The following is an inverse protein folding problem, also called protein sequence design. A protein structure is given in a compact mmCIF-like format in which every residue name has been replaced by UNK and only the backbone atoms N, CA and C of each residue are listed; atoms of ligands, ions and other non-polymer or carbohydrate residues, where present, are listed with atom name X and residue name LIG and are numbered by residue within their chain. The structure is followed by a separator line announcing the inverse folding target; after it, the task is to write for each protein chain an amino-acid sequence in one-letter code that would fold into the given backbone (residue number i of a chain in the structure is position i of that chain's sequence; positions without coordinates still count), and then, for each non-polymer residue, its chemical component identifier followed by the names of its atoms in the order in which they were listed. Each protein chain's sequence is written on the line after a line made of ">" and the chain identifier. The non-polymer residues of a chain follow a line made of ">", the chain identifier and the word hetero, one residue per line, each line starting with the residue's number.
data_IF_489097980900
#
_entry.id   IF_489097980900
#
_cell.length_a   1.000
_cell.length_b   1.000
_cell.length_c   1.000
_cell.angle_alpha   90.00
_cell.angle_beta   90.00
_cell.angle_gamma   90.00
#
_symmetry.space_group_name_H-M   'P 1'
#
loop_
_entity.id
_entity.type
_entity.pdbx_description
1 polymer ?
#
# COMPACT_ATOMS: atom_id res chain seq x y z
N UNK A 1 5.60 6.54 -22.84
CA UNK A 1 5.88 8.15 -22.14
C UNK A 1 7.64 7.93 -21.55
N UNK A 2 8.34 9.25 -21.98
CA UNK A 2 9.68 9.22 -22.15
C UNK A 2 10.48 9.23 -21.35
N UNK A 3 9.98 9.76 -20.05
CA UNK A 3 10.34 9.49 -18.60
C UNK A 3 9.63 7.98 -17.98
N UNK A 4 10.16 7.07 -16.75
CA UNK A 4 9.48 6.44 -16.30
C UNK A 4 9.62 6.50 -14.38
N UNK A 5 9.17 6.76 -13.55
CA UNK A 5 9.65 7.48 -12.04
C UNK A 5 8.89 6.08 -11.12
N UNK A 6 10.54 5.43 -10.35
CA UNK A 6 9.83 4.28 -9.73
C UNK A 6 10.08 5.01 -8.45
N UNK A 7 9.37 4.96 -7.07
CA UNK A 7 9.03 5.80 -6.15
C UNK A 7 8.79 4.51 -4.95
N UNK A 8 8.59 4.94 -3.81
CA UNK A 8 8.39 3.89 -2.66
C UNK A 8 9.00 4.01 -1.22
N UNK A 9 9.11 3.51 -0.45
CA UNK A 9 9.62 3.87 1.19
C UNK A 9 10.87 3.09 0.50
N UNK A 10 12.29 4.11 1.46
CA UNK A 10 13.43 3.78 1.28
C UNK A 10 13.61 2.09 2.13
N UNK A 11 14.55 1.59 1.21
CA UNK A 11 14.84 0.06 1.06
C UNK A 11 13.81 -0.94 0.85
N UNK A 12 12.87 -0.69 0.04
CA UNK A 12 12.04 -1.65 -0.85
C UNK A 12 12.57 -2.48 -2.43
N UNK A 13 13.68 -1.83 -2.53
CA UNK A 13 14.39 -3.39 -3.73
C UNK A 13 14.44 -1.99 -4.73
N UNK A 14 14.78 -0.71 -4.81
CA UNK A 14 14.66 0.05 -5.86
C UNK A 14 15.54 0.25 -6.66
N UNK A 15 16.88 0.22 -6.15
CA UNK A 15 18.36 -0.32 -6.49
C UNK A 15 18.61 -1.24 -7.25
N UNK A 16 17.97 -2.46 -6.18
CA UNK A 16 18.13 -3.73 -6.51
C UNK A 16 17.09 -4.06 -8.06
N UNK A 17 16.10 -3.66 -7.98
CA UNK A 17 15.42 -3.87 -9.29
C UNK A 17 15.85 -2.85 -10.39
N UNK A 18 16.40 -2.04 -10.56
CA UNK A 18 17.20 -1.32 -11.49
C UNK A 18 18.54 -1.66 -11.87
N UNK A 19 18.97 -2.68 -11.12
CA UNK A 19 20.57 -3.07 -11.07
C UNK A 19 20.11 -5.08 -12.12
N UNK A 20 19.17 -5.30 -11.32
CA UNK A 20 18.87 -6.74 -11.37
C UNK A 20 18.11 -7.58 -12.31
N UNK A 21 17.12 -6.36 -12.82
CA UNK A 21 16.10 -6.61 -13.41
C UNK A 21 17.05 -6.70 -15.06
N UNK A 22 16.62 -7.99 -15.56
CA UNK A 22 17.23 -8.23 -16.92
C UNK A 22 16.32 -7.26 -18.25
N UNK A 23 15.55 -7.10 -18.01
CA UNK A 23 14.65 -6.07 -19.30
C UNK A 23 15.45 -4.84 -18.81
N UNK A 24 16.41 -4.66 -17.88
CA UNK A 24 17.07 -2.89 -17.44
C UNK A 24 18.51 -2.73 -17.85
N UNK A 25 18.87 -3.94 -18.34
CA UNK A 25 20.22 -4.38 -18.52
C UNK A 25 20.57 -3.27 -19.80
N UNK A 26 21.77 -3.02 -20.11
CA UNK A 26 22.30 -2.09 -20.69
C UNK A 26 22.20 -0.45 -20.60
N UNK A 27 21.17 -0.15 -19.84
CA UNK A 27 21.16 0.92 -20.05
C UNK A 27 22.09 1.68 -19.04
N UNK A 28 22.85 3.17 -19.75
CA UNK A 28 23.81 3.46 -18.63
C UNK A 28 23.21 4.30 -17.07
N UNK A 29 24.15 3.82 -16.06
CA UNK A 29 23.34 3.73 -14.95
C UNK A 29 24.15 4.42 -14.33
N UNK A 30 23.32 5.61 -13.06
CA UNK A 30 23.90 6.74 -12.72
C UNK A 30 23.16 6.98 -11.36
N UNK A 31 23.70 7.12 -10.23
CA UNK A 31 23.53 6.71 -8.65
C UNK A 31 23.94 8.35 -8.03
N UNK A 32 22.64 8.91 -7.28
CA UNK A 32 23.29 10.42 -6.69
C UNK A 32 23.74 10.17 -5.12
N UNK A 33 24.19 8.77 -5.14
CA UNK A 33 24.10 8.54 -3.88
C UNK A 33 26.09 8.31 -3.93
N UNK A 34 26.76 8.39 -5.42
CA UNK A 34 27.85 8.61 -5.15
C UNK A 34 28.01 9.99 -5.57
N UNK A 35 29.10 10.70 -4.83
CA UNK A 35 29.23 12.13 -4.81
C UNK A 35 29.81 12.88 -5.94
N UNK A 36 30.50 12.15 -6.01
CA UNK A 36 31.15 13.04 -7.65
C UNK A 36 30.66 12.83 -9.05
N UNK A 37 29.34 11.80 -9.00
CA UNK A 37 28.09 11.70 -10.22
C UNK A 37 26.81 12.84 -9.64
N UNK A 38 26.80 12.85 -8.13
CA UNK A 38 25.97 14.01 -7.84
C UNK A 38 26.45 15.06 -8.37
N UNK A 39 27.71 15.63 -8.04
CA UNK A 39 27.96 16.82 -8.10
C UNK A 39 28.42 17.58 -9.93
N UNK A 40 29.16 16.81 -10.71
CA UNK A 40 28.98 16.19 -11.95
C UNK A 40 27.61 17.01 -12.36
N UNK A 41 26.33 16.06 -12.28
CA UNK A 41 25.30 16.54 -12.44
C UNK A 41 24.96 17.84 -11.70
N UNK A 42 25.23 18.09 -10.84
CA UNK A 42 24.95 19.88 -10.66
C UNK A 42 25.48 20.64 -11.22
N UNK A 43 26.96 20.77 -11.63
CA UNK A 43 27.53 21.88 -12.63
C UNK A 43 27.13 21.17 -13.93
N UNK A 44 26.52 20.36 -14.16
CA UNK A 44 26.31 20.15 -15.59
C UNK A 44 25.22 19.23 -16.10
N UNK A 45 24.39 19.53 -16.00
CA UNK A 45 23.55 18.50 -15.75
C UNK A 45 22.89 18.30 -17.27
N UNK A 46 22.71 18.68 -18.78
CA UNK A 46 22.91 19.11 -19.95
C UNK A 46 23.87 17.83 -20.24
N UNK A 47 24.77 17.48 -20.16
CA UNK A 47 26.05 16.54 -20.73
C UNK A 47 25.51 15.30 -20.23
N UNK A 48 25.36 15.10 -18.76
CA UNK A 48 24.71 13.47 -18.28
C UNK A 48 23.57 13.45 -18.35
N UNK A 49 23.03 14.30 -19.53
CA UNK A 49 21.68 13.57 -20.30
C UNK A 49 21.84 13.64 -21.77
N UNK A 50 22.69 14.33 -22.20
CA UNK A 50 23.44 13.69 -23.75
C UNK A 50 23.64 12.64 -23.92
N UNK A 51 23.44 12.58 -25.05
CA UNK A 51 23.33 11.15 -26.09
C UNK A 51 22.28 10.47 -26.40
N UNK A 52 21.59 9.45 -26.55
CA UNK A 52 20.69 9.04 -27.33
C UNK A 52 20.63 7.38 -26.35
N UNK A 53 21.39 6.94 -25.84
CA UNK A 53 21.23 6.03 -24.70
C UNK A 53 20.33 6.08 -23.68
N UNK A 54 19.50 4.82 -23.47
CA UNK A 54 18.66 5.00 -22.31
C UNK A 54 19.39 5.10 -20.76
N UNK A 55 18.70 6.20 -20.27
CA UNK A 55 19.67 6.24 -18.80
C UNK A 55 18.96 5.99 -17.80
N UNK A 56 19.44 5.59 -16.73
CA UNK A 56 18.94 5.21 -15.61
C UNK A 56 19.86 6.35 -14.66
N UNK A 57 18.40 7.15 -13.55
CA UNK A 57 18.84 7.76 -12.78
C UNK A 57 18.19 7.26 -11.40
N UNK A 58 19.04 7.06 -10.24
CA UNK A 58 19.04 6.25 -8.55
C UNK A 58 19.04 7.57 -7.99
N UNK A 59 18.16 8.14 -7.04
CA UNK A 59 18.39 8.98 -6.46
C UNK A 59 17.90 10.16 -6.77
N UNK A 60 17.11 10.06 -8.13
CA UNK A 60 17.12 11.62 -8.53
C UNK A 60 16.42 12.95 -7.72
N UNK A 61 15.98 12.17 -6.48
CA UNK A 61 15.10 13.68 -6.04
C UNK A 61 16.70 14.42 -5.29
N UNK A 62 17.95 13.66 -5.08
CA UNK A 62 19.08 14.26 -4.83
C UNK A 62 19.73 15.56 -5.69
N UNK A 63 19.13 15.83 -6.89
CA UNK A 63 19.46 16.74 -7.59
C UNK A 63 18.36 17.54 -8.29
N UNK A 64 17.94 18.53 -7.39
CA UNK A 64 16.80 19.18 -7.93
C UNK A 64 16.29 19.62 -9.30
N UNK A 65 17.88 20.47 -10.15
CA UNK A 65 18.29 21.08 -10.96
C UNK A 65 18.17 20.25 -12.46
N UNK A 66 18.18 18.97 -11.95
CA UNK A 66 18.62 18.07 -13.23
C UNK A 66 16.91 17.81 -13.53
N UNK A 67 15.92 18.03 -13.25
CA UNK A 67 14.66 18.07 -13.44
C UNK A 67 13.97 19.12 -14.49
N UNK A 68 14.88 20.00 -14.35
CA UNK A 68 14.66 21.45 -15.47
C UNK A 68 15.50 21.18 -16.98
N UNK A 69 16.53 20.39 -16.71
CA UNK A 69 17.32 20.13 -18.07
C UNK A 69 16.60 18.36 -18.64
N UNK A 70 16.21 17.70 -17.55
CA UNK A 70 15.28 16.74 -18.31
C UNK A 70 14.20 16.80 -18.51
N UNK A 71 13.61 18.04 -18.46
CA UNK A 71 12.28 18.72 -19.39
C UNK A 71 12.25 18.92 -20.84
N UNK A 72 13.66 19.80 -20.49
CA UNK A 72 13.98 20.45 -22.01
C UNK A 72 14.27 18.99 -23.44
N UNK A 73 15.49 18.35 -22.26
CA UNK A 73 15.56 17.31 -23.22
C UNK A 73 14.65 15.75 -23.71
N UNK A 74 13.47 16.04 -22.97
CA UNK A 74 12.17 15.31 -23.00
C UNK A 74 11.18 15.99 -24.14
N UNK A 75 11.39 17.76 -24.30
CA UNK A 75 10.57 18.38 -25.18
C UNK A 75 11.66 18.49 -26.45
N UNK A 76 12.73 18.18 -26.63
CA UNK A 76 13.67 18.29 -27.84
C UNK A 76 13.82 17.09 -28.67
N UNK A 77 13.67 15.62 -27.39
CA UNK A 77 13.20 14.17 -28.07
C UNK A 77 12.53 13.04 -27.49
N UNK A 78 11.69 13.10 -27.63
CA UNK A 78 10.93 12.53 -27.18
C UNK A 78 10.85 10.65 -27.70
N UNK A 79 11.38 10.06 -26.70
CA UNK A 79 11.97 9.13 -27.13
C UNK A 79 11.10 8.05 -25.81
N UNK A 80 9.90 6.99 -25.68
CA UNK A 80 9.71 6.13 -24.60
C UNK A 80 10.81 5.60 -24.26
N UNK A 81 10.48 5.46 -22.99
CA UNK A 81 11.53 4.76 -21.60
C UNK A 81 12.88 4.88 -21.85
N UNK A 82 13.22 6.43 -22.41
CA UNK A 82 14.70 7.00 -22.53
C UNK A 82 15.02 6.77 -21.13
N UNK A 83 14.39 7.52 -20.17
CA UNK A 83 15.04 8.21 -18.60
C UNK A 83 13.85 7.31 -17.63
N UNK A 84 14.86 6.48 -16.89
CA UNK A 84 14.04 5.73 -15.72
C UNK A 84 14.89 6.30 -14.51
N UNK A 85 14.01 7.15 -13.58
CA UNK A 85 14.11 7.32 -12.62
C UNK A 85 13.74 7.26 -11.30
N UNK A 86 14.77 6.64 -10.20
CA UNK A 86 14.00 6.14 -8.73
C UNK A 86 14.21 7.17 -7.36
N UNK A 87 13.86 7.29 -6.58
CA UNK A 87 13.79 7.80 -5.85
C UNK A 87 13.01 7.31 -4.38
N UNK A 88 13.65 7.50 -2.79
CA UNK A 88 12.54 7.21 -2.38
C UNK A 88 11.73 8.37 -1.20
N UNK A 89 11.56 9.59 -2.19
CA UNK A 89 10.09 10.08 -1.86
C UNK A 89 9.29 10.42 -3.01
N UNK A 90 8.33 10.68 -2.29
CA UNK A 90 6.90 10.82 -3.61
C UNK A 90 7.04 12.36 -4.36
N UNK A 91 7.73 11.99 -5.08
CA UNK A 91 8.27 13.09 -6.39
C UNK A 91 7.16 13.57 -6.76
N UNK A 92 5.66 13.45 -6.83
CA UNK A 92 4.85 14.03 -7.06
C UNK A 92 4.04 14.91 -6.36
N UNK A 93 4.75 14.40 -5.12
CA UNK A 93 4.58 15.89 -3.80
C UNK A 93 5.79 17.00 -3.92
N UNK A 94 6.08 16.76 -4.23
CA UNK A 94 7.59 17.88 -4.12
C UNK A 94 7.48 18.56 -5.58
N UNK A 95 6.92 19.67 -5.14
CA UNK A 95 6.08 21.09 -6.18
C UNK A 95 6.90 20.97 -7.33
N UNK A 96 8.37 21.58 -7.23
CA UNK A 96 8.92 22.26 -8.55
C UNK A 96 9.42 20.71 -9.36
N UNK A 97 8.93 19.16 -9.04
CA UNK A 97 9.62 18.26 -9.54
C UNK A 97 7.96 17.39 -10.50
N UNK A 98 6.97 17.56 -9.95
CA UNK A 98 5.72 17.30 -10.64
C UNK A 98 5.17 18.08 -11.63
N UNK A 99 5.84 19.34 -11.30
CA UNK A 99 5.04 20.62 -12.93
C UNK A 99 6.29 20.32 -13.47
N UNK A 100 7.69 19.47 -13.39
CA UNK A 100 8.27 19.52 -14.52
C UNK A 100 8.56 18.18 -15.10
N UNK A 101 7.82 17.10 -14.97
CA UNK A 101 7.74 16.03 -15.90
C UNK A 101 5.81 15.95 -15.39
N UNK A 102 5.38 16.58 -15.96
CA UNK A 102 3.72 16.58 -15.98
C UNK A 102 3.77 15.99 -17.90
N UNK A 103 2.78 15.20 -17.46
CA UNK A 103 2.46 14.28 -19.57
C UNK A 103 3.92 13.87 -19.98
N UNK A 104 4.86 14.15 -19.19
CA UNK A 104 6.05 13.64 -19.67
C UNK A 104 6.37 11.95 -18.96
N UNK A 105 6.57 11.92 -17.63
CA UNK A 105 6.56 10.64 -16.99
C UNK A 105 5.67 9.92 -16.93
N UNK A 106 5.77 8.63 -16.46
CA UNK A 106 4.74 7.96 -15.85
C UNK A 106 4.95 7.33 -14.17
N UNK A 107 4.48 7.35 -13.38
CA UNK A 107 4.94 6.99 -11.71
C UNK A 107 4.41 5.71 -11.23
N UNK A 108 5.71 4.67 -11.18
CA UNK A 108 5.31 3.54 -10.68
C UNK A 108 5.96 3.41 -8.97
N UNK A 109 4.79 3.16 -7.96
CA UNK A 109 4.86 2.89 -6.51
C UNK A 109 5.63 1.17 -6.40
N UNK A 110 6.92 1.81 -5.93
CA UNK A 110 6.95 0.17 -5.72
C UNK A 110 7.16 -0.28 -4.05
N UNK A 111 5.97 -1.09 -4.18
CA UNK A 111 5.82 -1.52 -2.25
C UNK A 111 6.53 -2.06 -1.39
N UNK A 112 6.36 -2.12 -0.21
CA UNK A 112 7.13 -3.23 0.18
C UNK A 112 6.51 -4.85 -0.14
N UNK A 113 6.56 -5.81 -0.59
CA UNK A 113 6.39 -7.01 -0.34
C UNK A 113 5.39 -7.68 0.08
N UNK A 114 4.43 -7.56 -0.66
CA UNK A 114 2.83 -8.21 -0.51
C UNK A 114 3.20 -9.80 -0.65
N UNK A 115 2.39 -10.50 0.19
CA UNK A 115 2.43 -12.23 0.62
C UNK A 115 2.41 -12.69 -0.21
N UNK A 116 2.02 -12.47 -1.76
CA UNK A 116 1.91 -13.41 -2.84
C UNK A 116 3.16 -13.79 -3.00
N UNK A 117 3.93 -12.45 -3.54
CA UNK A 117 5.44 -12.30 -3.90
C UNK A 117 6.19 -13.24 -3.06
N UNK A 118 6.00 -13.07 -1.89
CA UNK A 118 6.65 -13.52 -0.43
C UNK A 118 6.83 -15.15 -0.89
N UNK A 119 4.85 -15.56 -1.08
CA UNK A 119 5.09 -17.29 -1.22
C UNK A 119 5.19 -17.62 -2.95
N UNK A 120 5.96 -16.85 -3.64
CA UNK A 120 6.23 -16.67 -4.85
C UNK A 120 4.88 -17.08 -5.97
N UNK A 121 3.69 -16.56 -5.18
CA UNK A 121 2.45 -16.58 -6.31
C UNK A 121 1.99 -15.76 -7.35
N UNK A 122 3.27 -15.27 -8.02
CA UNK A 122 3.23 -14.03 -8.58
C UNK A 122 3.04 -14.52 -10.30
N UNK A 123 2.96 -16.03 -10.61
CA UNK A 123 2.54 -16.75 -11.57
C UNK A 123 0.86 -16.88 -12.07
N UNK A 124 -0.13 -16.30 -11.36
CA UNK A 124 -1.57 -16.36 -11.35
C UNK A 124 -2.16 -15.37 -11.05
N UNK A 125 -3.18 -15.10 -11.97
CA UNK A 125 -4.38 -13.69 -12.28
C UNK A 125 -4.33 -13.90 -10.14
N UNK A 126 -4.26 -12.81 -10.11
CA UNK A 126 -4.99 -12.32 -7.82
C UNK A 126 -6.09 -12.82 -8.22
N UNK A 127 -6.84 -12.78 -6.68
CA UNK A 127 -8.13 -13.34 -6.13
C UNK A 127 -9.32 -12.24 -6.74
N UNK A 128 -8.81 -11.24 -6.05
CA UNK A 128 -9.73 -10.45 -5.72
C UNK A 128 -9.96 -9.32 -7.13
N UNK A 129 -9.22 -9.51 -8.32
CA UNK A 129 -9.57 -8.89 -9.62
C UNK A 129 -10.12 -9.39 -10.20
N UNK A 130 -9.92 -10.83 -10.20
CA UNK A 130 -10.52 -11.88 -10.99
C UNK A 130 -12.27 -12.01 -10.59
N UNK A 131 -12.63 -12.43 -9.20
CA UNK A 131 -13.51 -12.21 -8.42
C UNK A 131 -14.53 -11.18 -8.90
N UNK A 132 -13.96 -9.55 -9.01
CA UNK A 132 -14.25 -8.19 -9.33
C UNK A 132 -15.01 -8.87 -11.11
N UNK A 133 -14.25 -9.57 -12.06
CA UNK A 133 -14.23 -9.89 -13.28
C UNK A 133 -15.50 -10.50 -13.64
N UNK A 134 -15.72 -11.63 -12.86
CA UNK A 134 -16.40 -12.96 -12.65
C UNK A 134 -18.46 -12.60 -12.32
N UNK A 135 -17.88 -11.28 -11.21
CA UNK A 135 -19.11 -10.58 -10.65
C UNK A 135 -19.92 -9.24 -11.64
N UNK A 136 -20.58 -9.77 -12.87
CA UNK A 136 -20.75 -9.17 -13.74
C UNK A 136 -21.99 -7.72 -12.95
N UNK A 137 -21.92 -6.95 -13.57
CA UNK A 137 -23.20 -5.94 -13.09
C UNK A 137 -24.77 -6.26 -13.36
N UNK A 138 -24.85 -7.23 -13.70
CA UNK A 138 -26.15 -7.58 -14.21
C UNK A 138 -26.93 -8.83 -12.88
N UNK A 139 -26.18 -9.12 -11.83
CA UNK A 139 -26.46 -10.12 -11.52
C UNK A 139 -26.98 -11.55 -11.59
N UNK A 140 -26.36 -11.74 -12.29
CA UNK A 140 -27.00 -13.59 -13.62
C UNK A 140 -24.81 -13.43 -13.06
N UNK A 141 -24.74 -15.00 -12.53
CA UNK A 141 -23.56 -15.69 -12.29
C UNK A 141 -23.28 -16.40 -13.85
N UNK A 142 -22.38 -15.43 -14.34
CA UNK A 142 -22.01 -16.23 -15.84
C UNK A 142 -20.70 -17.00 -15.48
N UNK A 143 -21.39 -18.04 -15.12
CA UNK A 143 -20.01 -19.35 -14.87
C UNK A 143 -20.06 -19.27 -13.25
N UNK A 144 -19.71 -19.87 -12.44
CA UNK A 144 -19.13 -20.01 -11.23
C UNK A 144 -17.75 -19.17 -11.32
N UNK A 145 -17.50 -18.05 -10.26
CA UNK A 145 -16.06 -16.98 -11.07
C UNK A 145 -15.31 -18.39 -10.41
N UNK A 146 -15.19 -19.60 -9.96
CA UNK A 146 -14.61 -20.66 -9.38
C UNK A 146 -14.12 -21.91 -10.26
N UNK A 147 -13.85 -21.28 -11.79
CA UNK A 147 -13.40 -21.98 -12.78
C UNK A 147 -12.11 -22.74 -12.69
N UNK A 148 -11.70 -22.71 -11.49
CA UNK A 148 -10.30 -23.63 -10.86
C UNK A 148 -10.78 -24.65 -9.49
N UNK A 149 -12.10 -25.64 -9.62
CA UNK A 149 -11.28 -25.95 -8.48
C UNK A 149 -12.40 -26.10 -7.53
N UNK A 150 -13.06 -25.01 -7.76
CA UNK A 150 -14.35 -24.76 -6.45
C UNK A 150 -15.84 -24.80 -6.90
N UNK A 151 -15.64 -26.11 -6.21
CA UNK A 151 -17.31 -26.78 -6.35
C UNK A 151 -18.02 -26.08 -5.47
N UNK A 152 -18.94 -25.58 -5.80
CA UNK A 152 -20.68 -25.44 -5.01
C UNK A 152 -20.90 -26.81 -4.37
N UNK A 153 -20.98 -27.35 -3.57
CA UNK A 153 -21.60 -28.59 -2.55
C UNK A 153 -22.85 -28.09 -2.27
N UNK A 154 -24.00 -28.09 -2.93
CA UNK A 154 -25.38 -28.34 -2.24
C UNK A 154 -25.81 -29.06 -1.17
N UNK A 155 -25.38 -28.57 -0.29
CA UNK A 155 -25.76 -29.43 0.91
C UNK A 155 -27.18 -28.64 1.42
N UNK A 156 -27.64 -29.91 2.33
CA UNK A 156 -29.22 -29.94 2.38
C UNK A 156 -29.50 -28.88 3.27
N UNK A 157 -30.98 -28.87 3.52
CA UNK A 157 -31.82 -27.71 3.29
C UNK A 157 -31.22 -26.83 4.80
N UNK A 158 -30.68 -27.33 5.33
CA UNK A 158 -29.89 -26.47 6.26
C UNK A 158 -28.51 -26.00 6.62
N UNK A 159 -27.69 -26.32 5.60
CA UNK A 159 -26.15 -26.41 5.69
C UNK A 159 -25.75 -25.08 4.34
N UNK A 160 -25.68 -24.12 4.95
CA UNK A 160 -24.91 -23.07 3.88
C UNK A 160 -24.11 -23.30 2.96
N UNK A 161 -24.43 -23.40 1.42
CA UNK A 161 -23.36 -23.53 0.87
C UNK A 161 -21.51 -23.32 0.68
N UNK A 162 -21.21 -24.42 1.12
CA UNK A 162 -19.29 -24.07 1.07
C UNK A 162 -18.59 -24.06 -0.42
N UNK A 163 -17.74 -23.24 -0.26
CA UNK A 163 -17.23 -23.11 -1.93
C UNK A 163 -15.96 -24.03 -1.30
N UNK A 164 -15.42 -24.81 -2.49
CA UNK A 164 -14.55 -25.89 -1.84
C UNK A 164 -13.49 -25.21 -2.72
N UNK A 165 -12.61 -24.37 -2.02
CA UNK A 165 -11.60 -23.85 -2.34
C UNK A 165 -9.81 -25.37 -2.65
N UNK A 166 -9.88 -25.77 -3.72
CA UNK A 166 -8.99 -26.77 -3.67
C UNK A 166 -7.52 -26.67 -3.35
N UNK A 167 -7.47 -26.88 -1.86
CA UNK A 167 -6.04 -26.31 -0.85
C UNK A 167 -6.37 -24.94 -0.67
N UNK A 168 -6.91 -24.68 0.31
CA UNK A 168 -7.11 -22.83 0.79
C UNK A 168 -5.73 -22.72 1.13
N UNK A 169 -5.26 -20.95 0.59
CA UNK A 169 -3.72 -20.74 1.46
C UNK A 169 -4.12 -20.72 2.68
N UNK A 170 -2.73 -21.01 3.39
CA UNK A 170 -2.60 -20.48 5.05
C UNK A 170 -3.47 -19.89 5.61
N UNK A 171 -3.66 -20.00 6.84
CA UNK A 171 -4.15 -18.62 7.34
C UNK A 171 -2.67 -17.76 7.78
N UNK A 172 -3.32 -16.68 8.11
CA UNK A 172 -2.10 -15.30 8.12
C UNK A 172 -1.21 -16.05 9.89
N UNK A 173 -0.05 -16.13 9.41
CA UNK A 173 0.50 -16.23 10.98
C UNK A 173 0.89 -15.06 11.72
N UNK A 174 1.00 -15.03 13.04
CA UNK A 174 1.19 -13.50 13.79
C UNK A 174 2.95 -13.02 13.16
N UNK A 175 3.68 -14.33 12.63
CA UNK A 175 4.52 -13.28 12.48
C UNK A 175 5.17 -12.79 11.48
N UNK A 176 4.02 -13.15 10.36
CA UNK A 176 4.13 -12.48 8.91
C UNK A 176 3.81 -11.22 9.14
N UNK A 177 3.27 -10.43 9.95
CA UNK A 177 2.77 -9.06 10.44
C UNK A 177 4.09 -8.50 11.51
N UNK A 178 4.32 -9.37 12.05
CA UNK A 178 5.81 -8.22 12.98
C UNK A 178 7.03 -8.47 11.85
N UNK A 179 7.57 -9.27 10.93
CA UNK A 179 7.92 -9.27 9.75
C UNK A 179 7.75 -8.40 8.81
N UNK A 180 6.16 -8.21 8.39
CA UNK A 180 5.81 -6.72 7.46
C UNK A 180 6.10 -7.39 6.29
N UNK A 181 6.51 -6.62 5.24
CA UNK A 181 7.06 -6.78 3.48
C UNK A 181 8.26 -5.99 3.60
N UNK A 182 8.86 -5.88 4.30
CA UNK A 182 10.49 -4.81 4.14
C UNK A 182 11.29 -6.44 3.36
N UNK A 183 12.23 -6.43 2.32
CA UNK A 183 12.34 -6.83 1.35
C UNK A 183 13.83 -8.10 2.41
N UNK A 184 14.79 -7.45 3.35
CA UNK A 184 15.96 -7.56 3.49
C UNK A 184 14.89 -8.73 5.26
N UNK A 185 14.30 -8.35 5.62
CA UNK A 185 13.42 -9.10 6.64
C UNK A 185 12.44 -9.92 6.58
N UNK A 186 11.33 -10.01 5.49
CA UNK A 186 10.30 -10.91 4.87
C UNK A 186 11.14 -12.11 4.16
N UNK A 187 12.12 -11.78 3.39
CA UNK A 187 13.11 -12.74 2.96
C UNK A 187 14.30 -13.65 3.74
N UNK A 188 14.21 -13.24 5.18
CA UNK A 188 15.07 -13.69 5.55
C UNK A 188 16.83 -13.31 5.75
N UNK A 189 16.72 -11.87 5.13
CA UNK A 189 18.43 -12.02 5.34
C UNK A 189 18.89 -11.43 6.48
N UNK A 190 18.27 -11.04 7.17
CA UNK A 190 18.42 -10.80 8.84
C UNK A 190 17.97 -11.61 9.67
N UNK A 191 18.99 -12.11 10.85
CA UNK A 191 18.41 -12.89 12.00
C UNK A 191 17.59 -11.88 12.81
N UNK A 192 17.97 -11.40 13.28
CA UNK A 192 16.96 -9.98 14.18
C UNK A 192 16.29 -8.88 13.85
N UNK A 193 14.96 -9.12 13.12
CA UNK A 193 14.26 -7.86 12.52
C UNK A 193 14.18 -6.89 13.23
N UNK A 194 14.27 -7.15 14.81
CA UNK A 194 14.22 -5.73 15.17
C UNK A 194 15.11 -4.73 15.77
N UNK A 195 16.64 -5.47 15.22
CA UNK A 195 17.38 -4.50 14.93
C UNK A 195 17.64 -3.56 13.63
N UNK A 196 16.90 -4.50 12.78
CA UNK A 196 16.61 -3.73 11.08
C UNK A 196 15.75 -2.72 11.37
N UNK A 197 14.97 -3.08 12.10
CA UNK A 197 13.89 -1.64 12.12
C UNK A 197 14.28 -0.50 13.11
N UNK A 198 15.18 -1.00 14.00
CA UNK A 198 15.64 -0.28 14.54
C UNK A 198 16.89 1.04 13.87
N UNK A 199 17.84 0.33 12.97
CA UNK A 199 18.26 0.74 11.69
C UNK A 199 17.29 1.63 11.13
N UNK A 200 16.75 1.38 10.85
CA UNK A 200 15.89 1.73 9.43
C UNK A 200 15.56 2.92 9.88
N UNK A 201 14.85 3.09 11.27
CA UNK A 201 13.96 4.44 11.96
C UNK A 201 15.42 5.17 12.60
N UNK A 202 16.62 4.95 12.56
CA UNK A 202 17.65 5.84 12.82
C UNK A 202 18.47 6.37 11.43
N UNK A 203 18.09 5.78 10.56
CA UNK A 203 18.51 6.04 9.32
C UNK A 203 18.09 6.86 8.03
N UNK A 204 16.20 6.86 8.70
CA UNK A 204 15.12 7.59 8.29
C UNK A 204 15.25 8.89 9.06
N UNK A 205 15.39 8.71 10.32
CA UNK A 205 15.02 10.36 10.86
C UNK A 205 16.49 11.22 10.67
N UNK A 206 17.48 10.32 10.52
CA UNK A 206 18.98 10.98 10.74
C UNK A 206 19.51 11.22 9.14
N UNK A 207 18.80 10.82 8.03
CA UNK A 207 19.11 10.77 7.00
C UNK A 207 17.97 11.43 5.63
N UNK A 208 17.32 11.05 5.76
CA UNK A 208 15.83 11.22 4.73
C UNK A 208 15.51 12.62 5.29
N UNK A 209 14.75 13.05 6.33
CA UNK A 209 14.20 13.70 7.25
C UNK A 209 15.04 14.84 6.50
N UNK A 210 16.31 15.18 6.97
CA UNK A 210 17.52 16.18 6.75
C UNK A 210 17.45 16.47 5.45
N UNK A 211 17.14 15.44 4.47
CA UNK A 211 17.32 15.37 2.96
C UNK A 211 15.75 16.47 2.54
N UNK A 212 14.80 16.27 3.12
CA UNK A 212 13.26 16.75 2.54
C UNK A 212 12.78 17.56 3.56
N UNK A 213 13.08 18.12 4.45
CA UNK A 213 13.07 19.73 5.03
C UNK A 213 13.92 20.14 5.93
N UNK A 214 13.60 21.02 6.94
CA UNK A 214 14.42 21.46 8.09
C UNK A 214 13.24 21.06 9.23
N UNK A 215 13.43 19.52 9.39
CA UNK A 215 12.87 19.58 10.90
C UNK A 215 13.94 19.74 11.71
N UNK A 216 13.29 20.61 12.61
CA UNK A 216 14.35 21.38 13.78
C UNK A 216 14.48 20.35 14.70
N UNK A 217 13.21 19.22 15.06
CA UNK A 217 13.47 18.93 16.59
C UNK A 217 13.15 16.77 16.28
N UNK A 218 13.77 16.44 16.03
CA UNK A 218 13.80 15.38 15.39
C UNK A 218 12.89 13.62 16.68
N UNK A 219 13.20 14.78 18.29
CA UNK A 219 12.54 13.66 19.32
C UNK A 219 11.00 14.06 18.86
N UNK A 220 10.20 15.25 18.87
CA UNK A 220 8.96 15.90 18.38
C UNK A 220 8.54 14.90 17.08
N UNK A 221 9.54 14.41 16.03
CA UNK A 221 8.83 13.94 15.05
C UNK A 221 8.84 12.32 15.32
N UNK A 222 9.73 11.44 16.30
CA UNK A 222 9.46 10.59 16.49
C UNK A 222 8.52 9.97 17.25
N UNK A 223 8.42 10.78 18.54
CA UNK A 223 7.03 10.74 18.72
C UNK A 223 5.42 11.10 17.72
N UNK A 224 5.38 11.63 17.27
CA UNK A 224 4.26 11.62 15.89
C UNK A 224 4.50 10.77 15.46
N UNK A 225 5.46 9.74 14.88
CA UNK A 225 6.15 8.72 14.07
C UNK A 225 4.83 7.30 14.64
N UNK A 226 5.60 7.26 16.28
CA UNK A 226 5.12 6.59 17.22
C UNK A 226 3.78 6.65 17.52
N UNK A 227 2.85 7.98 17.66
CA UNK A 227 1.89 7.88 17.88
C UNK A 227 0.93 8.05 16.55
N UNK A 228 1.77 7.49 15.36
CA UNK A 228 1.17 7.45 14.55
C UNK A 228 1.22 5.55 14.23
N UNK A 229 2.20 5.61 14.52
CA UNK A 229 1.93 3.83 14.96
C UNK A 229 0.84 3.17 15.45
N UNK A 230 0.75 3.88 16.60
CA UNK A 230 0.05 3.45 17.92
C UNK A 230 -1.80 3.56 17.38
N UNK A 231 -2.12 4.38 15.88
CA UNK A 231 -3.61 4.96 15.14
C UNK A 231 -3.10 4.16 13.95
N UNK A 232 -2.46 3.46 13.93
CA UNK A 232 -2.56 2.41 11.76
C UNK A 232 -3.72 1.87 12.13
N UNK A 233 -4.51 1.86 11.15
CA UNK A 233 -5.90 1.10 10.60
C UNK A 233 -7.19 2.46 11.54
N UNK A 234 -6.79 3.39 11.80
CA UNK A 234 -7.79 4.07 12.59
C UNK A 234 -8.03 5.45 12.03
N UNK A 235 -8.98 5.88 11.99
CA UNK A 235 -9.63 7.30 11.37
C UNK A 235 -8.93 8.45 12.28
N UNK A 236 -8.12 8.97 11.39
CA UNK A 236 -6.88 10.06 11.82
C UNK A 236 -7.87 11.30 12.55
N UNK A 237 -7.68 11.36 13.72
CA UNK A 237 -8.23 12.55 14.66
C UNK A 237 -7.00 13.67 14.64
N UNK A 238 -6.33 14.27 13.81
CA UNK A 238 -5.33 14.91 14.16
C UNK A 238 -4.71 15.90 14.91
N UNK A 239 -5.98 16.53 15.63
CA UNK A 239 -5.84 17.29 16.75
C UNK A 239 -5.88 16.34 18.13
N UNK A 240 -6.14 15.17 18.48
CA UNK A 240 -5.86 14.22 19.27
C UNK A 240 -4.24 13.90 19.42
N UNK A 241 -3.99 13.84 18.23
CA UNK A 241 -2.47 12.96 17.88
C UNK A 241 -1.68 14.38 18.59
N UNK A 242 -2.09 15.16 17.81
CA UNK A 242 -1.05 16.72 18.40
C UNK A 242 -0.94 16.77 19.47
N UNK A 243 -1.96 16.51 20.36
CA UNK A 243 -2.34 16.77 21.78
C UNK A 243 -1.79 15.66 22.78
N UNK A 244 -1.76 14.51 22.20
CA UNK A 244 -0.77 13.25 22.77
C UNK A 244 0.68 13.17 22.29
N UNK A 245 0.96 14.22 21.26
CA UNK A 245 2.12 14.46 20.73
C UNK A 245 2.95 15.34 21.41
N UNK A 246 2.11 15.96 22.29
CA UNK A 246 2.69 17.13 23.04
C UNK A 246 2.99 18.38 21.83
N UNK A 247 2.34 18.32 20.65
CA UNK A 247 2.66 19.64 19.74
C UNK A 247 1.32 20.12 19.43
N UNK A 248 1.60 21.45 18.10
CA UNK A 248 0.48 22.11 18.14
C UNK A 248 -0.55 21.48 16.39
N UNK A 249 -1.39 21.00 15.99
CA UNK A 249 -1.94 20.79 15.16
C UNK A 249 -1.16 21.14 13.72
N UNK A 250 -0.79 22.54 13.91
CA UNK A 250 0.09 22.52 11.97
C UNK A 250 1.46 21.60 12.36
N UNK A 251 2.13 21.84 12.88
CA UNK A 251 3.37 20.79 13.59
C UNK A 251 3.37 19.67 13.04
N UNK A 252 1.94 19.17 13.89
CA UNK A 252 1.78 17.43 13.66
C UNK A 252 1.34 17.24 12.39
N UNK A 253 0.83 17.95 11.79
CA UNK A 253 0.08 18.24 9.94
C UNK A 253 1.22 17.68 9.22
N UNK A 254 2.06 18.98 9.31
CA UNK A 254 3.45 18.59 8.42
C UNK A 254 4.55 17.46 8.59
N UNK A 255 4.20 16.97 9.74
CA UNK A 255 5.32 16.39 10.04
C UNK A 255 4.56 14.89 9.56
N UNK A 256 3.05 14.53 9.67
CA UNK A 256 2.26 13.57 9.04
C UNK A 256 2.43 13.53 7.47
N UNK A 257 2.43 14.88 6.89
CA UNK A 257 2.61 15.20 5.61
C UNK A 257 4.19 14.79 5.05
N UNK A 258 5.10 14.66 6.13
CA UNK A 258 6.70 14.68 5.38
C UNK A 258 6.21 12.76 5.42
N UNK A 259 5.48 11.78 6.63
CA UNK A 259 5.76 10.91 6.72
C UNK A 259 5.18 10.27 5.43
N UNK A 260 4.29 10.70 5.00
CA UNK A 260 3.47 10.22 3.91
C UNK A 260 3.99 10.73 2.28
N UNK A 261 5.06 11.81 2.61
CA UNK A 261 6.20 12.08 1.55
C UNK A 261 7.09 10.97 1.39
N UNK A 262 7.46 10.04 1.89
CA UNK A 262 8.57 9.69 2.13
C UNK A 262 7.87 7.95 2.24
N UNK A 263 6.70 7.50 2.10
CA UNK A 263 5.93 6.45 2.02
C UNK A 263 6.03 5.74 2.87
N UNK A 264 5.90 6.10 4.50
CA UNK A 264 5.72 5.78 5.35
C UNK A 264 4.35 4.73 6.18
N UNK A 265 3.57 6.38 5.71
CA UNK A 265 2.40 6.21 5.90
C UNK A 265 1.47 6.50 4.54
N UNK A 266 -0.19 6.23 4.63
CA UNK A 266 -1.24 6.58 3.69
C UNK A 266 -2.14 7.07 4.22
N UNK A 267 -2.80 7.94 3.90
CA UNK A 267 -3.98 8.38 4.09
C UNK A 267 -5.48 7.82 2.68
N UNK A 268 -5.64 6.89 3.32
CA UNK A 268 -7.06 6.25 2.98
C UNK A 268 -7.91 6.85 2.81
N UNK A 269 -8.81 7.40 1.78
CA UNK A 269 -9.96 8.13 1.61
C UNK A 269 -11.35 7.75 1.78
N UNK A 270 -12.31 8.65 2.80
CA UNK A 270 -13.66 8.05 2.71
C UNK A 270 -14.44 7.64 1.58
N UNK A 271 -15.13 6.40 1.68
CA UNK A 271 -15.90 6.37 0.32
C UNK A 271 -17.19 7.13 0.25
N UNK A 272 -17.48 7.83 -0.28
CA UNK A 272 -18.95 8.93 0.26
C UNK A 272 -19.52 8.95 -1.22
N UNK A 273 -20.58 8.88 -2.22
CA UNK A 273 -20.70 9.04 -3.19
C UNK A 273 -20.75 10.43 -3.84
N UNK A 274 -20.65 11.16 -2.37
CA UNK A 274 -20.16 12.75 -3.43
C UNK A 274 -18.69 12.87 -3.23
N UNK A 275 -18.04 12.90 -4.44
CA UNK A 275 -16.59 12.94 -4.66
C UNK A 275 -15.61 13.89 -3.70
N UNK A 276 -16.53 15.50 -3.47
CA UNK A 276 -16.04 16.79 -2.98
C UNK A 276 -15.76 15.87 -1.50
N UNK A 277 -16.92 15.44 -0.73
CA UNK A 277 -17.00 15.47 0.49
C UNK A 277 -16.27 14.11 0.89
N UNK A 278 -15.71 13.65 -0.12
CA UNK A 278 -14.59 12.40 0.12
C UNK A 278 -13.27 13.32 0.19
N UNK A 279 -12.98 14.10 0.05
CA UNK A 279 -11.75 14.79 0.12
C UNK A 279 -11.70 15.64 1.54
N UNK A 280 -12.75 15.86 2.33
CA UNK A 280 -13.00 16.68 3.56
C UNK A 280 -13.09 15.92 4.65
N UNK A 281 -13.53 14.83 4.57
CA UNK A 281 -13.76 14.02 5.60
C UNK A 281 -12.05 13.12 6.29
N UNK A 282 -11.70 13.04 7.41
CA UNK A 282 -10.91 12.76 8.13
C UNK A 282 -10.23 11.28 7.25
N UNK A 283 -9.53 10.96 6.74
CA UNK A 283 -8.82 9.78 6.50
C UNK A 283 -8.54 8.90 7.35
N UNK A 284 -8.54 7.22 6.94
CA UNK A 284 -7.77 6.56 7.97
C UNK A 284 -6.75 6.75 7.58
N UNK A 285 -5.67 6.39 8.54
CA UNK A 285 -4.12 6.52 9.13
C UNK A 285 -3.84 5.40 8.52
N UNK A 286 -2.94 4.83 8.16
CA UNK A 286 -2.40 3.39 7.21
C UNK A 286 -0.72 3.58 7.65
N UNK A 287 0.36 2.53 7.71
CA UNK A 287 1.16 2.49 7.74
C UNK A 287 1.50 1.42 6.26
N UNK A 288 2.87 1.83 5.89
CA UNK A 288 2.70 0.99 4.16
C UNK A 288 3.19 -0.51 4.60
N UNK A 289 3.97 -0.42 5.54
CA UNK A 289 4.26 -1.73 5.80
C UNK A 289 4.19 -1.63 7.56
N UNK A 290 3.07 -3.21 7.87
CA UNK A 290 2.70 -3.43 8.60
C UNK A 290 4.16 -3.97 9.75
N UNK A 291 5.18 -4.58 9.74
CA UNK A 291 6.35 -4.55 10.66
C UNK A 291 6.86 -3.50 11.13
N UNK A 292 7.52 -2.30 10.05
CA UNK A 292 7.43 -0.84 10.55
C UNK A 292 6.17 -0.54 11.47
N UNK A 293 5.27 -0.78 11.27
CA UNK A 293 4.38 -0.61 12.58
C UNK A 293 4.12 -0.97 13.56
N UNK A 294 4.20 -1.97 13.65
CA UNK A 294 4.14 -3.08 14.99
C UNK A 294 5.71 -2.71 15.27
N UNK A 295 6.67 -2.47 15.14
CA UNK A 295 7.94 -2.17 15.88
C UNK A 295 7.76 -1.13 16.75
N UNK A 296 7.14 0.34 15.76
CA UNK A 296 7.18 1.76 16.02
C UNK A 296 6.38 1.84 17.46
N UNK A 297 5.31 0.91 17.21
CA UNK A 297 4.09 0.71 18.34
C UNK A 297 4.65 -0.31 19.57
N UNK A 298 5.57 -1.29 19.77
CA UNK A 298 5.90 -1.43 20.61
C UNK A 298 5.35 -2.74 20.57
N UNK A 299 5.20 -3.68 19.96
CA UNK A 299 4.49 -4.84 19.20
C UNK A 299 5.57 -5.62 19.77
N UNK A 300 5.29 -6.67 20.22
CA UNK A 300 6.06 -7.67 19.95
C UNK A 300 5.48 -9.16 20.13
N UNK A 301 4.33 -9.30 20.22
CA UNK A 301 3.45 -10.50 20.27
C UNK A 301 2.13 -10.38 19.41
N UNK A 302 1.27 -10.70 18.78
CA UNK A 302 -0.25 -11.31 18.15
C UNK A 302 -0.26 -12.22 18.17
N UNK A 303 -0.04 -13.24 19.11
CA UNK A 303 -1.03 -14.28 19.37
C UNK A 303 -1.97 -14.00 20.06
N UNK A 304 -3.32 -14.74 19.21
CA UNK A 304 -4.58 -14.08 20.26
C UNK A 304 -4.53 -14.20 21.69
N UNK A 305 -4.31 -15.07 22.31
CA UNK A 305 -4.04 -15.15 23.49
C UNK A 305 -3.17 -14.35 24.18
N UNK A 306 -2.60 -13.10 23.56
CA UNK A 306 -1.37 -12.24 24.03
C UNK A 306 -2.38 -11.04 24.65
N UNK A 307 -3.55 -11.15 24.07
CA UNK A 307 -4.75 -9.91 24.56
C UNK A 307 -3.91 -8.29 23.64
N UNK A 308 -3.23 -8.36 22.86
CA UNK A 308 -2.61 -7.33 22.05
C UNK A 308 -3.56 -6.10 21.75
N UNK A 309 -4.02 -5.17 22.03
CA UNK A 309 -4.94 -4.50 21.45
C UNK A 309 -4.93 -3.62 19.81
N UNK A 310 -4.00 -3.70 20.07
CA UNK A 310 -3.09 -3.38 18.30
C UNK A 310 -3.44 -4.59 17.46
N UNK A 311 -4.10 -6.08 17.46
CA UNK A 311 -3.85 -6.75 16.82
C UNK A 311 -4.59 -6.88 15.37
N UNK A 312 -5.97 -6.39 15.89
CA UNK A 312 -7.04 -6.49 15.00
C UNK A 312 -6.67 -5.38 13.87
N UNK A 313 -6.10 -3.72 14.21
CA UNK A 313 -6.15 -2.47 13.59
C UNK A 313 -4.16 -3.07 12.78
N UNK A 314 -3.35 -4.19 13.09
CA UNK A 314 -2.72 -4.35 12.45
C UNK A 314 -2.59 -5.82 11.16
N UNK A 315 -3.83 -6.29 11.61
CA UNK A 315 -4.49 -7.19 10.51
C UNK A 315 -4.95 -6.31 9.70
N UNK A 316 -5.88 -5.06 9.39
CA UNK A 316 -5.99 -4.28 8.69
C UNK A 316 -5.04 -3.35 7.79
N UNK A 317 -3.62 -3.03 9.02
CA UNK A 317 -2.90 -2.37 8.09
C UNK A 317 -2.05 -3.64 7.00
N UNK A 318 -1.86 -4.74 7.56
CA UNK A 318 -1.70 -6.08 6.85
C UNK A 318 -2.21 -6.11 5.58
N UNK A 319 -3.32 -6.18 5.41
CA UNK A 319 -4.51 -6.41 4.15
C UNK A 319 -4.48 -4.88 3.61
N UNK A 320 -4.36 -3.53 4.11
CA UNK A 320 -3.91 -2.60 3.73
C UNK A 320 -2.63 -2.68 2.25
N UNK A 321 -1.71 -3.23 3.14
CA UNK A 321 -0.30 -3.36 2.59
C UNK A 321 -0.09 -4.38 1.31
N UNK A 322 -0.92 -5.32 1.41
CA UNK A 322 -0.83 -6.03 0.22
C UNK A 322 -1.92 -5.67 -0.35
N UNK A 323 -3.30 -5.20 -0.45
CA UNK A 323 -3.99 -4.56 -1.62
C UNK A 323 -3.65 -3.79 -2.43
N UNK A 324 -2.62 -2.58 -1.61
CA UNK A 324 -2.04 -1.37 -1.98
C UNK A 324 -1.09 -1.77 -3.30
N UNK A 325 -0.27 -3.60 -3.14
CA UNK A 325 0.35 -3.79 -3.88
C UNK A 325 -0.55 -4.78 -5.52
N UNK A 326 -1.30 -5.45 -4.66
CA UNK A 326 -1.82 -6.00 -5.61
C UNK A 326 -2.71 -5.06 -7.18
N UNK A 327 -3.22 -4.44 -6.39
CA UNK A 327 -4.20 -3.11 -6.99
C UNK A 327 -3.55 -1.85 -7.69
N UNK A 328 -1.97 -1.51 -7.47
CA UNK A 328 -0.85 -1.27 -8.25
C UNK A 328 -0.78 -1.96 -9.15
N UNK A 329 -0.37 -3.25 -9.17
CA UNK A 329 0.33 -4.41 -10.05
C UNK A 329 -0.80 -4.54 -11.14
N UNK A 330 -1.96 -5.20 -10.34
CA UNK A 330 -2.79 -6.20 -11.49
C UNK A 330 -4.58 -5.09 -12.02
N UNK A 331 -4.65 -4.07 -11.21
CA UNK A 331 -6.00 -3.32 -11.14
C UNK A 331 -5.95 -2.15 -11.23
N UNK A 332 -5.02 -1.19 -11.67
CA UNK A 332 -4.56 0.13 -11.17
C UNK A 332 -5.60 1.16 -11.86
N UNK A 333 -6.62 1.06 -12.51
CA UNK A 333 -7.82 1.55 -12.51
C UNK A 333 -8.65 1.73 -11.08
N UNK A 334 -8.85 0.76 -9.91
CA UNK A 334 -9.18 0.75 -8.48
C UNK A 334 -8.55 1.35 -8.14
N UNK A 335 -9.48 2.05 -7.18
CA UNK A 335 -9.52 3.46 -6.01
C UNK A 335 -10.06 1.82 -4.71
N UNK A 336 -8.70 2.64 -3.76
CA UNK A 336 -9.16 1.92 -2.54
C UNK A 336 -9.31 3.00 -1.45
N UNK A 337 -10.42 2.61 -0.77
CA UNK A 337 -11.41 3.48 0.40
C UNK A 337 -11.77 3.01 1.53
N UNK A 338 -11.78 3.52 2.54
CA UNK A 338 -12.73 2.51 3.85
C UNK A 338 -14.29 3.93 3.90
N UNK A 339 -15.24 3.02 4.40
CA UNK A 339 -16.69 3.10 4.43
C UNK A 339 -17.05 3.71 6.09
N UNK A 340 -17.61 4.72 6.38
CA UNK A 340 -18.14 4.92 8.03
C UNK A 340 -18.91 5.97 7.95
N UNK A 341 -20.23 5.46 8.26
CA UNK A 341 -21.56 6.52 8.92
C UNK A 341 -21.71 6.58 10.00
N UNK A 342 -21.27 7.93 10.64
CA UNK A 342 -21.21 8.32 12.06
C UNK A 342 -21.01 8.09 12.80
N UNK A 343 -19.89 6.93 12.72
CA UNK A 343 -18.82 6.20 13.47
C UNK A 343 -19.78 5.15 14.09
N UNK A 344 -21.14 4.92 13.67
CA UNK A 344 -22.14 3.57 13.74
C UNK A 344 -22.16 2.32 12.75
N UNK A 345 -21.26 2.56 11.91
CA UNK A 345 -21.08 1.61 10.85
C UNK A 345 -19.89 2.06 10.31
N UNK A 346 -18.85 1.14 10.08
CA UNK A 346 -17.46 1.22 9.43
C UNK A 346 -17.49 -0.48 8.61
N UNK A 347 -17.09 0.08 7.41
CA UNK A 347 -16.05 -1.05 6.27
C UNK A 347 -15.02 -0.79 6.28
N UNK A 348 -14.17 -1.57 6.74
CA UNK A 348 -12.86 -1.36 6.12
C UNK A 348 -12.03 -0.75 5.05
N UNK A 349 -12.17 -1.90 3.60
CA UNK A 349 -12.00 -1.13 2.75
C UNK A 349 -12.88 -1.11 1.84
N UNK A 350 -13.19 -0.29 0.79
CA UNK A 350 -13.65 -0.36 -0.40
C UNK A 350 -13.18 -0.04 -1.77
N UNK A 351 -13.40 -1.23 -2.37
CA UNK A 351 -12.16 -0.84 -3.98
C UNK A 351 -13.70 -0.45 -4.59
N UNK A 352 -12.79 0.47 -5.42
CA UNK A 352 -14.03 1.44 -6.41
C UNK A 352 -13.23 1.09 -7.82
N UNK A 353 -14.54 0.98 -9.06
CA UNK A 353 -13.49 0.59 -10.27
C UNK A 353 -14.95 1.15 -11.05
N UNK A 354 -14.60 2.33 -11.73
CA UNK A 354 -15.51 3.40 -11.90
C UNK A 354 -16.43 3.46 -11.80
N UNK A 355 -17.85 2.74 -11.84
CA UNK A 355 -19.16 3.25 -10.61
C UNK A 355 -19.44 1.80 -9.84
N UNK A 356 -18.79 0.60 -9.72
CA UNK A 356 -19.02 -0.41 -8.79
C UNK A 356 -17.56 -0.42 -7.89
N UNK A 357 -18.13 -1.67 -6.86
CA UNK A 357 -17.85 -1.77 -5.64
C UNK A 357 -17.02 -3.17 -5.14
N UNK A 358 -16.43 -3.60 -4.38
CA UNK A 358 -16.34 -4.46 -3.92
C UNK A 358 -16.13 -4.35 -1.97
N UNK A 359 -16.84 -4.38 -1.37
CA UNK A 359 -16.50 -4.36 0.14
C UNK A 359 -16.35 -5.04 0.95
N UNK A 360 -15.00 -4.83 1.99
CA UNK A 360 -13.91 -5.97 2.61
C UNK A 360 -14.24 -5.20 4.23
N UNK A 361 -14.77 -6.55 4.83
CA UNK A 361 -14.54 -6.15 6.69
C UNK A 361 -14.16 -7.44 7.44
N UNK A 362 -12.88 -6.78 7.58
CA UNK A 362 -11.25 -7.14 8.18
C UNK A 362 -11.47 -8.02 9.69
N UNK A 363 -11.92 -9.67 9.88
CA UNK A 363 -11.32 -10.21 11.36
C UNK A 363 -10.26 -11.30 11.50
N UNK A 364 -9.40 -10.19 12.01
CA UNK A 364 -8.38 -11.04 12.68
C UNK A 364 -8.19 -12.29 13.42
N UNK A 365 -9.90 -13.05 13.41
CA UNK A 365 -10.01 -14.23 14.16
C UNK A 365 -10.27 -15.16 13.09
N UNK A 366 -10.44 -16.80 13.26
CA UNK A 366 -10.68 -17.78 12.68
C UNK A 366 -12.20 -17.77 13.02
N UNK A 367 -13.16 -17.28 13.64
CA UNK A 367 -14.38 -17.54 13.89
C UNK A 367 -15.01 -16.06 13.86
N UNK A 368 -16.21 -16.05 13.08
CA UNK A 368 -17.00 -14.84 12.98
C UNK A 368 -18.40 -15.51 13.09
N UNK A 369 -19.69 -13.84 13.12
CA UNK A 369 -20.97 -14.58 14.12
C UNK A 369 -21.46 -13.41 13.26
N UNK A 370 -22.95 -13.45 13.16
CA UNK A 370 -24.06 -12.00 12.43
C UNK A 370 -23.96 -11.06 12.93
N UNK A 371 -23.32 -10.70 14.11
CA UNK A 371 -23.16 -9.22 14.33
C UNK A 371 -21.68 -8.80 13.90
N UNK A 372 -21.34 -9.64 13.56
CA UNK A 372 -19.46 -8.91 12.15
C UNK A 372 -20.15 -8.40 10.83
N UNK A 373 -21.45 -9.22 10.34
CA UNK A 373 -21.45 -8.98 8.87
C UNK A 373 -22.78 -7.36 9.02
N UNK A 374 -23.10 -7.06 10.00
CA UNK A 374 -23.85 -5.53 10.00
C UNK A 374 -23.75 -4.74 9.22
N UNK A 375 -22.06 -4.51 9.23
CA UNK A 375 -21.90 -3.35 8.53
C UNK A 375 -22.01 -3.67 7.14
N UNK A 376 -21.80 -4.74 6.52
CA UNK A 376 -21.27 -5.02 4.36
C UNK A 376 -22.92 -4.94 4.57
N UNK A 377 -23.83 -5.37 5.28
CA UNK A 377 -25.23 -5.12 4.84
C UNK A 377 -25.67 -4.43 4.97
N UNK A 378 -25.46 -3.51 5.75
CA UNK A 378 -25.57 -1.63 5.49
C UNK A 378 -25.57 -1.21 4.59
N UNK A 379 -23.99 -1.88 4.41
CA UNK A 379 -23.46 -1.09 3.09
C UNK A 379 -24.01 -1.46 1.31
N UNK A 380 -24.05 -3.00 1.81
CA UNK A 380 -25.12 -3.46 0.48
C UNK A 380 -26.52 -3.23 0.01
N UNK A 381 -27.12 -2.84 1.26
CA UNK A 381 -28.18 -1.59 1.26
C UNK A 381 -28.41 -0.56 0.78
N UNK A 382 -27.38 0.19 0.89
CA UNK A 382 -26.99 1.75 0.77
C UNK A 382 -26.26 1.84 -0.60
N UNK A 383 -25.86 0.98 -1.30
CA UNK A 383 -24.91 0.58 -2.38
C UNK A 383 -25.08 -0.35 -3.52
N UNK A 384 -25.86 -0.09 -4.09
CA UNK A 384 -26.43 -0.98 -5.10
C UNK A 384 -25.65 -1.26 -6.24
N UNK A 385 -24.28 -0.72 -6.33
CA UNK A 385 -23.26 -1.40 -7.66
C UNK A 385 -21.91 -1.71 -6.89
N UNK A 386 -22.42 -1.70 -5.40
CA UNK A 386 -21.42 -2.92 -5.24
C UNK A 386 -22.15 -4.30 -5.39
N UNK A 387 -20.82 -4.95 -6.07
CA UNK A 387 -20.87 -6.60 -6.95
C UNK A 387 -20.67 -7.29 -5.74
N UNK A 388 -20.04 -7.12 -4.29
CA UNK A 388 -19.59 -8.00 -3.35
C UNK A 388 -19.53 -7.25 -1.90
N UNK A 389 -20.10 -7.67 -0.89
CA UNK A 389 -19.34 -7.63 0.27
C UNK A 389 -19.08 -8.86 0.88
N UNK A 390 -17.63 -8.85 1.17
CA UNK A 390 -16.37 -9.95 1.46
C UNK A 390 -16.49 -9.79 3.16
N UNK A 391 -16.79 -10.85 4.16
CA UNK A 391 -16.42 -10.38 5.45
C UNK A 391 -15.06 -11.70 5.55
N UNK A 392 -13.66 -10.90 5.80
CA UNK A 392 -12.04 -11.91 5.27
C UNK A 392 -11.56 -11.94 6.47
N UNK A 393 -11.54 -13.42 7.16
CA UNK A 393 -11.48 -13.63 8.49
C UNK A 393 -9.98 -14.89 8.14
N UNK A 394 -9.45 -14.93 9.19
CA UNK A 394 -7.97 -15.82 9.59
C UNK A 394 -8.27 -17.15 9.56
N UNK A 395 -9.83 -17.96 8.92
CA UNK A 395 -9.76 -18.95 9.01
C UNK A 395 -9.26 -19.89 7.55
N UNK A 396 -9.64 -20.33 7.62
CA UNK A 396 -9.81 -21.74 6.16
C UNK A 396 -11.26 -21.49 5.18
N UNK A 397 -12.54 -21.42 6.01
CA UNK A 397 -13.89 -22.18 5.40
C UNK A 397 -14.01 -20.55 3.98
N UNK A 398 -14.55 -20.80 2.92
CA UNK A 398 -15.04 -20.11 2.14
C UNK A 398 -16.78 -20.29 2.21
N UNK A 399 -17.28 -19.25 2.16
CA UNK A 399 -19.19 -19.48 2.41
C UNK A 399 -19.59 -18.33 2.13
N UNK A 400 -20.57 -18.66 1.17
CA UNK A 400 -21.62 -17.60 0.62
C UNK A 400 -23.13 -17.55 1.13
N UNK A 401 -22.69 -16.62 1.71
CA UNK A 401 -24.15 -16.02 2.60
C UNK A 401 -25.09 -15.74 1.88
N UNK A 402 -25.64 -15.21 1.01
CA UNK A 402 -26.86 -14.50 0.43
C UNK A 402 -26.30 -14.11 -1.17
N UNK A 403 -27.04 -13.22 -1.78
CA UNK A 403 -26.75 -12.94 -3.15
C UNK A 403 -25.57 -11.89 -3.39
N UNK A 404 -24.97 -10.93 -2.48
CA UNK A 404 -24.12 -10.42 -2.85
C UNK A 404 -23.06 -10.70 -1.30
N UNK A 405 -23.19 -11.21 -0.64
CA UNK A 405 -22.77 -11.52 0.64
C UNK A 405 -21.55 -12.60 0.97
N UNK A 406 -20.31 -12.62 1.28
CA UNK A 406 -19.65 -13.59 1.57
C UNK A 406 -18.36 -13.53 2.50
N UNK A 407 -18.18 -15.03 3.15
CA UNK A 407 -17.39 -14.89 3.93
C UNK A 407 -16.29 -15.47 3.28
N UNK A 408 -14.97 -14.89 4.02
CA UNK A 408 -13.81 -15.99 2.83
C UNK A 408 -12.23 -15.88 3.81
N UNK A 409 -11.55 -16.47 3.49
CA UNK A 409 -10.18 -16.50 3.73
C UNK A 409 -9.62 -15.75 3.32
N UNK A 410 -8.85 -15.15 4.61
CA UNK A 410 -7.70 -13.99 4.37
C UNK A 410 -6.83 -14.43 3.55
N UNK A 411 -6.01 -15.49 3.50
CA UNK A 411 -4.93 -15.76 2.77
C UNK A 411 -5.58 -15.73 1.19
N UNK A 412 -6.82 -16.74 0.94
CA UNK A 412 -7.34 -16.33 -0.38
C UNK A 412 -7.81 -14.82 -1.17
N UNK A 413 -8.14 -14.32 -0.42
CA UNK A 413 -8.31 -12.96 -0.71
C UNK A 413 -7.11 -12.16 -0.84
N UNK A 414 -6.08 -12.59 -0.50
CA UNK A 414 -4.71 -12.24 -1.02
C UNK A 414 -3.89 -12.83 -1.85
N UNK A 415 -4.41 -13.71 -2.33
CA UNK A 415 -4.01 -14.24 -3.03
C UNK A 415 -3.59 -14.38 -4.51
#
# INVERSE_FOLDING_TARGET
>A
MPAVAITGIRQTGKTTLLREEPNLQGRRYVTFDDFAQLEAARQNPEDLLSGDDPLTIDEAQKCPELFTALKREIDRRRRPGRFLLSGSVNLLLLKNMSETLAGRAVYLNLHPFHRREILGQTGSAPFLPSLFKALAPSGAPRESPFSGGAILSSGGPHLQPRLRVDAPPPPIAPHELLKGGMPSVCLGEVEDPSIWFRSFEQTYLERDLRGLSQVADLIAFRRVMQMAALRTGQILKQSELARDAQLNSMTTGRYLDLLETSFVIARLPAYLNNRTSRLIKSPKLLFTDVGIAAHLAGVKDLDPASDEPLRGYLFETFVAQNLAGILSAHWPEARLHFWNVQGRHEVDFVIEDGRDSIALEIKAGTRWGEGDLAPLRTFLASSKRCRAGILVHNGQDAVHLGERLWALPMGLVLS
#
